data_IF_963808777415
#
_entry.id   IF_963808777415
#
_cell.length_a   1.000
_cell.length_b   1.000
_cell.length_c   1.000
_cell.angle_alpha   90.00
_cell.angle_beta   90.00
_cell.angle_gamma   90.00
#
_symmetry.space_group_name_H-M   'P 1'
#
loop_
_entity.id
_entity.type
_entity.pdbx_description
1 polymer ?
#
# COMPACT_ATOMS: atom_id res chain seq x y z
N UNK A 1 19.12 2.07 -6.16
CA UNK A 1 19.98 1.72 -5.02
C UNK A 1 19.90 3.15 -3.98
N UNK A 2 19.48 3.13 -2.70
CA UNK A 2 19.00 4.16 -1.69
C UNK A 2 20.58 4.61 -0.83
N UNK A 3 20.88 6.05 -1.30
CA UNK A 3 21.47 6.18 -1.21
C UNK A 3 21.93 6.42 1.15
N UNK A 4 23.22 5.65 1.79
CA UNK A 4 23.46 5.71 3.12
C UNK A 4 23.03 6.57 3.78
N UNK A 5 22.95 7.84 3.48
CA UNK A 5 22.56 9.19 4.01
C UNK A 5 21.10 9.33 3.97
N UNK A 6 20.25 8.90 2.81
CA UNK A 6 18.82 8.69 3.05
C UNK A 6 18.56 7.90 3.85
N UNK A 7 19.12 6.99 4.54
CA UNK A 7 18.84 6.13 4.93
C UNK A 7 19.22 6.57 6.51
N UNK A 8 19.92 7.41 6.91
CA UNK A 8 20.10 7.73 7.93
C UNK A 8 19.51 8.76 8.13
N UNK A 9 18.92 9.39 7.40
CA UNK A 9 17.97 10.55 7.55
C UNK A 9 16.58 9.71 8.26
N UNK A 10 15.94 8.79 8.06
CA UNK A 10 15.29 8.03 8.21
C UNK A 10 15.00 7.40 9.45
N UNK A 11 16.14 7.28 9.99
CA UNK A 11 16.12 6.50 11.51
C UNK A 11 16.28 7.57 12.97
N UNK A 12 15.80 7.42 13.27
CA UNK A 12 15.80 8.36 14.58
C UNK A 12 17.25 8.03 15.48
N UNK A 13 18.03 9.39 16.44
CA UNK A 13 18.90 9.22 16.28
C UNK A 13 19.07 7.79 18.28
N UNK A 14 19.90 6.74 17.33
CA UNK A 14 20.53 5.59 18.30
C UNK A 14 19.55 4.58 18.14
N UNK A 15 18.47 4.72 16.75
CA UNK A 15 17.73 3.54 16.49
C UNK A 15 18.72 2.61 15.13
N UNK A 16 18.48 1.35 15.36
CA UNK A 16 19.09 0.60 14.55
C UNK A 16 18.23 -0.19 13.32
N UNK A 17 18.67 0.33 12.34
CA UNK A 17 18.24 -0.57 11.17
C UNK A 17 18.51 -2.24 11.31
N UNK A 18 17.55 -3.24 11.10
CA UNK A 18 17.18 -4.55 11.26
C UNK A 18 17.02 -5.14 9.45
N UNK A 19 16.25 -4.53 9.21
CA UNK A 19 16.38 -4.97 8.09
C UNK A 19 14.89 -4.13 7.35
N UNK A 20 15.64 -3.60 5.75
CA UNK A 20 15.11 -3.24 4.62
C UNK A 20 14.83 -3.53 3.52
N UNK A 21 13.92 -3.08 2.37
CA UNK A 21 13.51 -3.77 1.45
C UNK A 21 12.63 -2.49 0.39
N UNK A 22 12.41 -3.26 -0.26
CA UNK A 22 11.39 -2.95 -1.47
C UNK A 22 10.01 -3.75 -1.89
N UNK A 23 9.00 -3.05 -2.41
CA UNK A 23 8.12 -3.87 -3.01
C UNK A 23 8.40 -4.42 -4.24
N UNK A 24 8.03 -5.21 -4.68
CA UNK A 24 7.70 -5.55 -6.33
C UNK A 24 6.85 -5.00 -6.73
N UNK A 25 7.13 -4.12 -8.09
CA UNK A 25 6.41 -3.14 -8.11
C UNK A 25 5.03 -3.32 -8.60
N UNK A 26 5.25 -4.67 -9.84
CA UNK A 26 4.27 -5.52 -10.73
C UNK A 26 3.53 -6.13 -9.30
N UNK A 27 3.79 -6.75 -8.53
CA UNK A 27 2.68 -7.27 -7.25
C UNK A 27 2.06 -5.97 -6.33
N UNK A 28 2.84 -5.27 -6.24
CA UNK A 28 2.28 -3.94 -5.02
C UNK A 28 1.38 -3.22 -6.55
N UNK A 29 1.21 -3.23 -8.06
CA UNK A 29 0.34 -2.66 -8.39
C UNK A 29 -1.00 -3.17 -8.95
N UNK A 30 -1.00 -4.55 -8.85
CA UNK A 30 -1.76 -6.13 -8.65
C UNK A 30 -2.81 -5.14 -7.28
N UNK A 31 -1.68 -5.70 -6.45
CA UNK A 31 -2.78 -5.64 -5.09
C UNK A 31 -3.40 -4.29 -4.63
N UNK A 32 -3.20 -3.24 -5.26
CA UNK A 32 -3.75 -1.64 -4.98
C UNK A 32 -4.54 -1.32 -6.19
N UNK A 33 -4.74 -1.70 -7.22
CA UNK A 33 -5.63 -1.25 -8.44
C UNK A 33 -6.43 -2.29 -9.08
N UNK A 34 -6.42 -3.46 -9.30
CA UNK A 34 -7.25 -4.27 -9.66
C UNK A 34 -8.97 -4.29 -9.51
N UNK A 35 -9.45 -3.78 -8.54
CA UNK A 35 -10.58 -3.26 -8.68
C UNK A 35 -10.97 -2.06 -9.37
N UNK A 36 -9.98 -1.04 -9.02
CA UNK A 36 -10.26 0.42 -10.11
C UNK A 36 -10.02 -0.16 -11.63
N UNK A 37 -8.62 -0.78 -11.89
CA UNK A 37 -8.72 -1.05 -13.44
C UNK A 37 -10.07 -2.06 -14.23
N UNK A 38 -10.61 -2.79 -13.05
CA UNK A 38 -11.56 -3.41 -13.37
C UNK A 38 -12.95 -2.33 -13.99
N UNK A 39 -13.45 -2.01 -12.90
CA UNK A 39 -14.26 -0.71 -12.95
C UNK A 39 -13.95 0.38 -14.34
N UNK A 40 -12.86 0.99 -13.97
CA UNK A 40 -12.19 1.49 -14.90
C UNK A 40 -12.60 0.82 -16.78
N UNK A 41 -12.43 -0.19 -16.51
CA UNK A 41 -12.88 -0.87 -18.03
C UNK A 41 -14.44 -0.84 -18.26
N UNK A 42 -14.67 -1.09 -17.49
CA UNK A 42 -16.53 -1.26 -17.21
C UNK A 42 -17.24 0.16 -17.68
N UNK A 43 -16.63 1.43 -16.83
CA UNK A 43 -16.93 2.55 -16.67
C UNK A 43 -16.56 3.27 -18.55
N UNK A 44 -15.25 2.78 -18.96
CA UNK A 44 -14.76 3.06 -20.50
C UNK A 44 -16.04 2.95 -21.24
N UNK A 45 -16.27 1.26 -21.28
CA UNK A 45 -17.20 0.50 -21.87
C UNK A 45 -18.72 1.44 -21.67
N UNK A 46 -18.88 1.65 -21.10
CA UNK A 46 -20.47 2.45 -20.81
C UNK A 46 -20.24 3.73 -21.67
N UNK A 47 -18.99 4.59 -21.43
CA UNK A 47 -18.90 6.06 -21.93
C UNK A 47 -18.97 5.73 -23.35
N UNK A 48 -18.12 4.96 -24.06
CA UNK A 48 -18.35 4.24 -25.38
C UNK A 48 -19.29 4.61 -26.37
N UNK A 49 -20.54 3.63 -25.41
CA UNK A 49 -21.92 2.65 -25.90
C UNK A 49 -22.68 4.50 -26.09
N UNK A 50 -22.19 4.81 -24.36
CA UNK A 50 -23.43 6.38 -24.85
C UNK A 50 -22.57 7.42 -25.70
N UNK A 51 -21.68 7.53 -26.52
CA UNK A 51 -21.40 8.69 -26.89
C UNK A 51 -22.06 8.07 -28.93
N UNK A 52 -22.20 6.91 -29.28
CA UNK A 52 -22.21 5.65 -30.00
C UNK A 52 -23.54 6.15 -30.39
N UNK A 53 -24.39 6.19 -29.33
CA UNK A 53 -26.03 5.99 -29.37
C UNK A 53 -26.73 7.67 -28.69
N UNK A 54 -25.76 8.79 -28.65
CA UNK A 54 -25.97 10.50 -28.62
C UNK A 54 -26.30 10.54 -30.12
N UNK A 55 -27.61 10.52 -30.22
CA UNK A 55 -28.08 11.52 -31.55
C UNK A 55 -27.74 12.98 -31.50
N UNK A 56 -27.23 13.23 -32.16
CA UNK A 56 -26.40 14.42 -32.24
C UNK A 56 -26.67 16.07 -31.40
N UNK A 57 -27.17 15.51 -30.57
CA UNK A 57 -26.96 16.93 -29.26
C UNK A 57 -25.43 16.79 -28.00
N UNK A 58 -24.52 17.52 -28.52
CA UNK A 58 -23.57 18.16 -28.24
C UNK A 58 -23.44 17.88 -26.60
N UNK A 59 -24.26 18.18 -25.83
CA UNK A 59 -24.75 17.90 -24.46
C UNK A 59 -24.06 16.29 -23.75
N UNK A 60 -24.98 15.53 -24.37
CA UNK A 60 -24.75 14.13 -24.32
C UNK A 60 -23.50 13.95 -24.98
N UNK A 61 -22.86 13.94 -26.07
CA UNK A 61 -21.49 13.81 -26.48
C UNK A 61 -20.66 13.78 -25.55
N UNK A 62 -20.77 15.29 -24.80
CA UNK A 62 -19.86 15.97 -23.54
C UNK A 62 -19.63 14.73 -22.25
N UNK A 63 -20.80 14.85 -22.19
CA UNK A 63 -21.09 14.17 -21.20
C UNK A 63 -20.10 12.64 -20.92
N UNK A 64 -20.51 12.10 -22.34
CA UNK A 64 -20.02 10.93 -22.73
C UNK A 64 -18.58 11.05 -22.49
N UNK A 65 -17.65 12.25 -23.34
CA UNK A 65 -16.22 12.10 -23.22
C UNK A 65 -15.81 12.46 -22.03
N UNK A 66 -16.46 13.28 -20.71
CA UNK A 66 -15.95 13.33 -19.28
C UNK A 66 -16.53 11.79 -18.75
N UNK A 67 -17.38 11.00 -19.15
CA UNK A 67 -17.25 9.66 -18.67
C UNK A 67 -16.01 8.64 -18.98
N UNK A 68 -15.94 8.89 -20.63
CA UNK A 68 -14.53 8.27 -20.65
C UNK A 68 -13.36 9.09 -20.22
N UNK A 69 -13.22 9.93 -19.99
CA UNK A 69 -12.03 10.88 -19.54
C UNK A 69 -11.88 10.05 -17.64
N UNK A 70 -12.52 9.56 -17.12
CA UNK A 70 -13.00 9.46 -15.70
C UNK A 70 -12.21 7.67 -15.90
N UNK A 71 -12.68 7.17 -16.65
CA UNK A 71 -13.07 5.72 -17.28
C UNK A 71 -11.23 5.12 -17.36
N UNK A 72 -10.87 6.41 -18.56
CA UNK A 72 -9.64 5.87 -19.23
C UNK A 72 -8.39 6.21 -17.78
N UNK A 73 -8.91 6.96 -16.93
CA UNK A 73 -7.73 7.66 -15.86
C UNK A 73 -7.64 6.16 -14.89
N UNK A 74 -8.97 5.49 -14.65
CA UNK A 74 -8.91 4.46 -13.34
C UNK A 74 -8.28 3.08 -14.44
N UNK A 75 -8.37 2.83 -15.71
CA UNK A 75 -7.63 2.41 -16.42
C UNK A 75 -5.63 2.64 -16.42
N UNK A 76 -5.69 3.57 -16.31
CA UNK A 76 -4.19 4.07 -16.34
C UNK A 76 -4.16 3.47 -14.54
N UNK A 77 -4.72 3.59 -13.90
CA UNK A 77 -4.60 3.67 -12.44
C UNK A 77 -3.08 2.87 -12.05
N UNK A 78 -2.97 1.17 -12.79
CA UNK A 78 -2.18 0.12 -12.26
C UNK A 78 -0.23 0.76 -12.84
N UNK A 79 -0.47 1.69 -14.23
CA UNK A 79 0.83 2.24 -14.70
C UNK A 79 1.32 3.33 -13.49
N UNK A 80 0.02 4.09 -12.75
CA UNK A 80 0.49 4.86 -11.38
C UNK A 80 1.10 3.96 -10.45
N UNK A 81 0.47 3.07 -10.06
CA UNK A 81 1.00 2.34 -9.03
C UNK A 81 2.43 1.59 -9.31
N UNK A 82 2.89 1.11 -10.32
CA UNK A 82 3.78 0.90 -10.80
C UNK A 82 5.14 2.09 -10.51
N UNK A 83 4.59 3.22 -10.97
CA UNK A 83 5.98 3.99 -10.86
C UNK A 83 5.53 4.33 -9.54
N UNK A 84 4.56 4.74 -8.47
CA UNK A 84 4.49 4.68 -7.09
C UNK A 84 5.45 3.74 -6.16
N UNK A 85 5.13 2.43 -6.69
CA UNK A 85 5.96 0.99 -6.13
C UNK A 85 7.50 1.32 -6.10
N UNK A 86 8.15 1.80 -7.27
CA UNK A 86 9.42 1.92 -7.19
C UNK A 86 10.00 3.39 -5.95
N UNK A 87 8.63 3.95 -5.61
CA UNK A 87 9.71 4.84 -4.97
C UNK A 87 9.11 4.61 -3.29
N UNK A 88 9.08 3.30 -3.23
CA UNK A 88 8.24 2.79 -1.39
C UNK A 88 9.33 2.34 -1.42
N UNK A 89 10.04 2.08 0.03
CA UNK A 89 10.96 1.64 1.17
C UNK A 89 10.63 0.98 1.91
N UNK A 90 10.56 0.34 2.51
CA UNK A 90 10.50 -0.59 4.27
C UNK A 90 11.39 -0.31 4.44
N UNK A 91 11.28 -0.09 5.54
CA UNK A 91 12.21 -0.34 6.64
C UNK A 91 11.80 -0.81 8.17
N UNK A 92 12.72 -1.79 8.81
CA UNK A 92 12.08 -2.30 9.79
C UNK A 92 13.65 -2.11 11.29
N UNK A 93 13.17 -1.44 11.94
CA UNK A 93 14.25 -1.29 12.80
C UNK A 93 13.75 -1.53 14.48
N UNK A 94 14.73 -1.39 15.14
CA UNK A 94 14.60 -2.50 16.87
C UNK A 94 13.41 -1.55 17.80
N UNK A 95 12.37 -0.84 16.95
CA UNK A 95 11.55 0.14 17.68
C UNK A 95 10.38 -0.16 16.77
N UNK A 96 10.60 0.02 15.45
CA UNK A 96 9.60 0.30 14.40
C UNK A 96 9.42 0.23 13.10
N UNK A 97 8.10 -0.49 12.60
CA UNK A 97 8.08 -0.59 11.29
C UNK A 97 8.12 0.92 10.41
N UNK A 98 8.68 1.51 9.34
CA UNK A 98 8.73 2.35 8.62
C UNK A 98 7.99 2.06 7.50
N UNK A 99 7.29 2.56 6.40
CA UNK A 99 6.76 2.76 5.58
C UNK A 99 6.86 4.05 4.44
N UNK A 100 7.97 4.50 3.77
CA UNK A 100 8.47 5.62 3.57
C UNK A 100 8.21 5.44 1.83
N UNK A 101 7.54 5.89 1.39
CA UNK A 101 7.02 6.53 -0.04
C UNK A 101 7.95 8.25 -0.57
N UNK A 102 8.55 7.88 -1.22
CA UNK A 102 9.18 9.11 -2.01
C UNK A 102 8.94 9.30 -2.77
N UNK A 103 8.50 10.35 -3.42
CA UNK A 103 7.92 11.05 -5.06
C UNK A 103 7.29 12.08 -4.79
N UNK A 104 6.64 12.37 -5.88
CA UNK A 104 5.44 13.78 -5.96
C UNK A 104 4.66 13.71 -4.92
N UNK A 105 3.77 12.53 -4.12
CA UNK A 105 3.47 12.57 -3.08
C UNK A 105 3.89 11.67 -2.08
N UNK A 106 4.87 12.63 -1.46
CA UNK A 106 5.64 11.82 -0.28
C UNK A 106 4.49 11.37 1.16
N UNK A 107 4.57 10.19 1.28
CA UNK A 107 3.94 9.91 2.77
C UNK A 107 4.98 8.91 3.52
N UNK A 108 5.10 9.16 4.74
CA UNK A 108 5.70 8.42 5.81
C UNK A 108 4.94 7.54 6.69
N UNK A 109 4.50 6.28 7.03
CA UNK A 109 4.12 5.87 8.41
C UNK A 109 4.68 5.13 9.20
N UNK A 110 4.96 5.67 10.25
CA UNK A 110 5.43 4.70 11.13
C UNK A 110 4.80 4.17 12.18
N UNK A 111 4.83 2.76 12.42
CA UNK A 111 4.60 2.03 13.38
C UNK A 111 5.26 1.58 14.35
N UNK A 112 4.97 1.76 15.58
CA UNK A 112 6.36 1.20 17.07
C UNK A 112 6.08 -0.41 16.86
N UNK A 113 6.74 -0.61 17.38
CA UNK A 113 6.41 -2.47 17.39
C UNK A 113 5.17 -2.92 18.73
N UNK A 114 5.34 -1.79 19.92
CA UNK A 114 4.21 -1.69 20.89
C UNK A 114 2.70 -1.47 20.23
N UNK A 115 2.95 -0.97 19.07
CA UNK A 115 1.10 -1.10 18.31
C UNK A 115 1.02 -2.34 17.61
N UNK A 116 2.09 -2.83 17.38
CA UNK A 116 1.93 -4.45 16.37
C UNK A 116 0.85 -5.39 17.13
N UNK A 117 -0.61 -5.40 16.57
CA UNK A 117 -1.00 -6.59 17.71
C UNK A 117 -0.89 -7.84 16.64
N UNK A 118 -0.72 -7.81 15.47
CA UNK A 118 -0.31 -9.19 15.07
C UNK A 118 0.63 -9.23 14.07
N UNK A 119 1.23 -10.11 13.49
CA UNK A 119 1.85 -10.66 12.33
C UNK A 119 1.09 -11.50 11.46
N UNK A 120 0.35 -10.98 10.15
CA UNK A 120 -0.44 -11.94 9.33
C UNK A 120 0.60 -12.14 7.96
N UNK A 121 0.83 -13.21 7.99
CA UNK A 121 1.87 -13.65 6.35
C UNK A 121 0.91 -13.70 5.28
N UNK A 122 0.45 -13.05 4.08
CA UNK A 122 -0.18 -13.46 3.34
C UNK A 122 0.72 -13.19 1.88
N UNK A 123 0.56 -14.74 1.25
CA UNK A 123 1.62 -15.19 0.46
C UNK A 123 0.99 -14.68 -0.87
N UNK A 124 1.69 -14.22 -1.78
CA UNK A 124 1.53 -14.22 -2.94
C UNK A 124 1.97 -15.13 -4.29
N UNK A 125 1.50 -15.08 -5.17
CA UNK A 125 1.99 -16.17 -6.24
C UNK A 125 2.96 -16.35 -6.49
N UNK A 126 4.21 -15.18 -6.47
CA UNK A 126 5.39 -15.70 -7.18
C UNK A 126 6.65 -15.64 -6.31
N UNK A 127 6.48 -15.93 -4.91
CA UNK A 127 7.78 -15.95 -4.00
C UNK A 127 7.39 -14.25 -2.98
N UNK A 128 6.55 -13.58 -3.41
CA UNK A 128 6.61 -12.19 -2.58
C UNK A 128 4.88 -12.61 -1.52
N UNK A 129 5.29 -11.97 -1.28
CA UNK A 129 4.09 -11.73 0.36
C UNK A 129 3.70 -10.32 0.72
N UNK A 130 2.51 -10.50 1.89
CA UNK A 130 2.09 -9.03 2.23
C UNK A 130 2.37 -9.62 3.80
N UNK A 131 3.17 -8.76 4.43
CA UNK A 131 3.01 -8.46 5.78
C UNK A 131 2.22 -7.51 6.42
N UNK A 132 1.14 -7.57 7.19
CA UNK A 132 0.17 -6.85 7.56
C UNK A 132 0.45 -7.03 9.55
N UNK A 133 0.61 -6.31 10.07
CA UNK A 133 1.06 -6.00 11.33
C UNK A 133 -0.01 -5.32 12.43
N UNK A 134 -1.25 -4.49 11.61
CA UNK A 134 -1.98 -3.09 11.76
C UNK A 134 -2.93 -3.33 10.83
N UNK A 135 -4.25 -3.39 12.41
CA UNK A 135 -5.86 -3.31 10.87
C UNK A 135 -6.33 -2.18 11.92
N UNK A 136 -6.48 -1.01 11.46
CA UNK A 136 -6.93 -0.27 12.13
C UNK A 136 -8.74 0.26 11.23
N UNK A 137 -9.57 0.01 11.95
CA UNK A 137 -11.05 0.43 11.59
C UNK A 137 -11.21 1.90 11.89
N UNK A 138 -11.15 2.51 11.17
CA UNK A 138 -11.58 3.79 10.60
C UNK A 138 -13.24 3.82 10.56
N UNK A 139 -13.89 4.79 11.55
CA UNK A 139 -15.09 5.04 11.10
C UNK A 139 -15.39 6.44 11.04
N UNK A 140 -16.12 6.88 9.78
CA UNK A 140 -16.44 7.99 9.49
C UNK A 140 -18.03 8.35 9.59
N UNK A 141 -18.33 9.27 9.80
CA UNK A 141 -20.14 9.82 10.42
C UNK A 141 -20.78 9.72 8.54
N UNK A 142 -20.17 10.09 7.75
CA UNK A 142 -20.50 9.72 6.44
C UNK A 142 -20.67 8.34 5.99
N UNK A 143 -19.68 7.96 5.59
CA UNK A 143 -18.69 6.77 5.06
C UNK A 143 -19.37 5.68 5.47
N UNK A 144 -19.68 5.62 6.56
CA UNK A 144 -19.38 3.72 7.45
C UNK A 144 -17.85 3.48 7.90
N UNK A 145 -17.99 2.50 8.71
CA UNK A 145 -16.64 1.54 8.84
C UNK A 145 -15.61 1.26 7.46
N UNK A 146 -14.53 1.69 7.41
CA UNK A 146 -13.50 0.69 6.58
C UNK A 146 -11.93 0.02 7.83
N UNK A 147 -11.60 -0.49 6.90
CA UNK A 147 -10.00 -1.18 7.36
C UNK A 147 -9.18 -0.84 6.70
N UNK A 148 -8.24 -0.21 7.39
CA UNK A 148 -6.93 0.21 6.94
C UNK A 148 -6.26 -0.47 7.47
N UNK A 149 -5.62 -1.37 6.31
CA UNK A 149 -4.14 -2.35 6.81
C UNK A 149 -2.50 -1.95 6.68
N UNK A 150 -2.48 -1.97 7.68
CA UNK A 150 -0.72 -1.28 7.52
C UNK A 150 -0.05 -2.75 7.57
N UNK A 151 1.28 -2.52 6.82
CA UNK A 151 1.48 -3.88 6.23
C UNK A 151 2.73 -3.10 5.30
N UNK A 152 3.96 -4.14 4.68
CA UNK A 152 4.74 -4.72 4.24
C UNK A 152 4.36 -4.98 2.64
N UNK A 153 3.70 -4.51 1.92
CA UNK A 153 3.26 -5.25 0.63
C UNK A 153 4.04 -5.27 -0.67
N UNK A 154 3.85 -6.82 -1.24
CA UNK A 154 4.30 -7.58 -2.10
C UNK A 154 5.98 -7.40 -2.19
N UNK A 155 6.47 -8.05 -0.48
CA UNK A 155 7.86 -7.58 -0.08
C UNK A 155 8.54 -9.25 -0.27
N UNK A 156 9.87 -8.59 -1.29
CA UNK A 156 10.26 -10.49 -1.12
C UNK A 156 11.20 -10.51 0.37
N UNK A 157 11.23 -12.11 0.72
CA UNK A 157 11.15 -12.66 1.80
C UNK A 157 10.24 -12.10 3.03
N UNK A 158 8.90 -12.00 2.52
CA UNK A 158 7.76 -11.91 3.45
C UNK A 158 7.70 -13.07 4.77
N UNK A 159 8.24 -13.98 4.52
CA UNK A 159 8.33 -15.19 5.24
C UNK A 159 9.35 -14.80 6.34
N UNK A 160 10.22 -14.42 6.06
CA UNK A 160 11.81 -13.98 6.95
C UNK A 160 11.21 -12.61 7.96
N UNK A 161 10.98 -11.98 7.12
CA UNK A 161 10.50 -10.51 7.87
C UNK A 161 9.33 -10.86 8.44
N UNK A 162 7.99 -11.57 8.46
CA UNK A 162 7.12 -11.94 9.32
C UNK A 162 7.77 -12.79 10.32
N UNK A 163 8.69 -13.57 10.65
CA UNK A 163 9.62 -14.06 12.03
C UNK A 163 10.32 -13.60 12.39
N UNK A 164 10.83 -12.56 11.62
CA UNK A 164 11.75 -11.60 12.71
C UNK A 164 10.52 -10.21 13.48
N UNK A 165 9.78 -10.08 12.69
CA UNK A 165 8.15 -9.06 13.49
C UNK A 165 7.66 -9.92 14.62
N UNK A 166 7.40 -11.06 14.68
CA UNK A 166 6.80 -12.16 15.04
C UNK A 166 7.49 -12.16 16.29
N UNK A 167 9.10 -12.86 16.87
CA UNK A 167 9.77 -12.91 17.33
C UNK A 167 10.26 -11.61 18.34
N UNK A 168 9.79 -10.59 17.54
CA UNK A 168 10.08 -9.27 18.29
C UNK A 168 8.46 -9.10 19.77
N UNK A 169 7.56 -9.09 18.47
CA UNK A 169 6.41 -8.65 19.38
C UNK A 169 6.22 -10.33 20.66
N UNK A 170 7.10 -11.57 20.63
CA UNK A 170 7.01 -12.38 21.20
C UNK A 170 7.64 -11.97 22.65
N UNK A 171 9.05 -11.56 22.56
CA UNK A 171 9.64 -10.79 23.16
C UNK A 171 9.32 -9.35 24.28
N UNK A 172 8.58 -8.92 23.80
CA UNK A 172 7.72 -7.24 23.70
C UNK A 172 6.65 -8.19 24.97
N UNK A 173 6.08 -9.13 24.20
CA UNK A 173 4.53 -9.40 25.26
C UNK A 173 5.14 -9.82 26.59
N UNK A 174 6.87 -11.12 26.78
CA UNK A 174 6.71 -11.88 27.66
C UNK A 174 7.42 -11.04 28.84
N UNK A 175 7.90 -9.68 28.02
CA UNK A 175 8.55 -8.56 28.99
C UNK A 175 7.55 -7.86 30.26
N UNK A 176 6.33 -7.83 29.23
CA UNK A 176 5.42 -6.80 30.07
C UNK A 176 4.56 -8.07 31.41
N UNK A 177 4.77 -9.40 30.83
CA UNK A 177 4.15 -9.99 31.69
C UNK A 177 5.18 -10.42 33.05
N UNK A 178 6.26 -10.06 32.93
CA UNK A 178 7.40 -10.53 33.93
C UNK A 178 7.24 -9.33 34.82
N UNK A 179 6.72 -8.04 34.52
CA UNK A 179 7.08 -6.97 35.57
C UNK A 179 5.41 -6.48 36.06
N UNK A 180 4.55 -7.38 36.26
CA UNK A 180 3.47 -7.40 36.61
C UNK A 180 3.44 -8.41 38.22
#
# INVERSE_FOLDING_TARGET
MMTDAKLDSLLDPGERLIWSGRPNADDYAIAKCTGSFLFGLLFSGVAIVWIIGADQSSAHALFGCLLLLVGLGLVLSPLWQLIRGSYVTYLRTDRRAVIDISGLFPKRTSVPLSEMQFVKLEPSVKGFGDVIFREVVVSTPDEGSYVVRDGFIATAEAARVALLLRAEIDKLSQSSVAQT
#
